data_IF_430870587516
#
_entry.id   IF_430870587516
#
_cell.length_a   1.000
_cell.length_b   1.000
_cell.length_c   1.000
_cell.angle_alpha   90.00
_cell.angle_beta   90.00
_cell.angle_gamma   90.00
#
_symmetry.space_group_name_H-M   'P 1'
#
loop_
_entity.id
_entity.type
_entity.pdbx_description
1 polymer ?
#
# COMPACT_ATOMS: atom_id res chain seq x y z
N UNK A 1 5.04 -21.14 9.09
CA UNK A 1 3.63 -21.02 8.74
C UNK A 1 3.17 -22.56 8.40
N UNK A 2 2.12 -22.79 7.87
CA UNK A 2 1.43 -23.92 6.86
C UNK A 2 1.69 -24.31 5.74
N UNK A 3 2.43 -25.63 5.55
CA UNK A 3 3.03 -25.61 3.95
C UNK A 3 1.94 -25.34 3.29
N UNK A 4 0.52 -26.18 3.87
CA UNK A 4 -1.26 -25.71 2.73
C UNK A 4 -0.98 -23.97 2.19
N UNK A 5 -1.23 -23.44 3.64
CA UNK A 5 -1.16 -22.12 3.17
C UNK A 5 -0.52 -21.44 2.69
N UNK A 6 1.11 -21.35 2.74
CA UNK A 6 2.03 -20.99 1.67
C UNK A 6 1.42 -21.37 0.20
N UNK A 7 1.33 -23.04 -0.57
CA UNK A 7 0.83 -23.22 -1.74
C UNK A 7 -0.49 -22.91 -1.47
N UNK A 8 -1.63 -22.65 -1.26
CA UNK A 8 -2.81 -21.51 -1.24
C UNK A 8 -2.55 -20.30 -1.82
N UNK A 9 -1.27 -19.87 -0.70
CA UNK A 9 -1.03 -18.26 -0.87
C UNK A 9 -0.39 -18.07 -2.85
N UNK A 10 0.67 -19.12 -2.71
CA UNK A 10 1.52 -19.12 -4.08
C UNK A 10 0.58 -19.10 -4.92
N UNK A 11 -0.31 -20.05 -5.11
CA UNK A 11 -1.39 -20.60 -6.50
C UNK A 11 -1.75 -19.26 -6.83
N UNK A 12 -2.26 -17.84 -5.57
CA UNK A 12 -3.06 -16.92 -5.73
C UNK A 12 -1.71 -15.83 -6.82
N UNK A 13 -0.82 -15.46 -6.14
CA UNK A 13 0.28 -14.29 -6.52
C UNK A 13 1.60 -14.45 -7.10
N UNK A 14 1.46 -15.92 -7.44
CA UNK A 14 3.03 -16.48 -7.61
C UNK A 14 4.22 -16.33 -6.45
N UNK A 15 5.22 -17.70 -6.98
CA UNK A 15 5.65 -17.98 -5.80
C UNK A 15 6.97 -17.00 -5.82
N UNK A 16 7.21 -16.17 -6.75
CA UNK A 16 7.80 -14.75 -6.78
C UNK A 16 7.42 -13.45 -5.94
N UNK A 17 5.91 -13.91 -5.43
CA UNK A 17 5.66 -12.59 -5.01
C UNK A 17 5.07 -12.83 -3.51
N UNK A 18 5.52 -14.06 -3.26
CA UNK A 18 5.54 -14.64 -1.64
C UNK A 18 6.75 -14.87 -0.92
N UNK A 19 7.04 -14.27 0.21
CA UNK A 19 8.09 -14.63 0.79
C UNK A 19 7.80 -14.51 2.12
N UNK A 20 8.86 -15.97 2.85
CA UNK A 20 8.90 -16.03 4.07
C UNK A 20 10.17 -15.83 4.45
N UNK A 21 11.47 -15.57 3.71
CA UNK A 21 12.76 -15.10 4.10
C UNK A 21 12.94 -14.52 4.82
N UNK A 22 13.89 -14.56 6.36
CA UNK A 22 13.98 -13.99 7.30
C UNK A 22 14.39 -12.26 6.88
N UNK A 23 15.00 -12.16 5.92
CA UNK A 23 15.92 -10.72 5.26
C UNK A 23 14.99 -10.59 4.63
N UNK A 24 13.73 -10.34 4.23
CA UNK A 24 12.54 -9.67 3.49
C UNK A 24 11.74 -9.84 4.37
N UNK A 25 11.36 -10.93 5.79
CA UNK A 25 10.68 -10.88 6.98
C UNK A 25 10.95 -9.35 7.92
N UNK A 26 12.12 -9.17 7.94
CA UNK A 26 12.74 -7.91 8.97
C UNK A 26 12.23 -6.89 7.50
N UNK A 27 12.95 -6.62 7.13
CA UNK A 27 12.45 -5.22 5.62
C UNK A 27 10.85 -4.86 5.98
N UNK A 28 9.92 -5.91 6.13
CA UNK A 28 8.77 -5.18 6.73
C UNK A 28 7.77 -5.05 7.82
N UNK A 29 9.22 -5.45 8.79
CA UNK A 29 8.50 -5.66 10.20
C UNK A 29 8.50 -4.41 11.30
N UNK A 30 8.62 -3.36 10.73
CA UNK A 30 8.84 -1.47 10.84
C UNK A 30 8.27 -0.82 9.93
N UNK A 31 7.96 0.64 9.96
CA UNK A 31 7.87 1.40 9.65
C UNK A 31 8.88 2.76 9.73
N UNK A 32 8.84 3.98 9.17
CA UNK A 32 9.42 4.99 9.22
C UNK A 32 10.00 5.38 10.97
N UNK A 33 8.39 5.51 11.85
CA UNK A 33 8.73 5.42 13.15
C UNK A 33 10.04 4.54 13.69
N UNK A 34 10.65 5.50 14.74
CA UNK A 34 11.40 4.89 15.50
C UNK A 34 10.53 4.72 16.57
N UNK A 35 9.24 4.89 17.09
CA UNK A 35 8.81 4.70 18.36
C UNK A 35 8.68 3.53 18.81
N UNK A 36 8.91 2.37 18.09
CA UNK A 36 8.25 1.01 18.38
C UNK A 36 9.07 -0.03 17.63
N UNK A 37 9.35 -0.65 18.26
CA UNK A 37 9.64 -2.36 18.00
C UNK A 37 9.14 -3.12 17.05
N UNK A 38 10.40 -3.17 16.27
CA UNK A 38 9.76 -4.25 15.00
C UNK A 38 9.40 -5.75 15.50
N UNK A 39 8.36 -5.96 14.58
CA UNK A 39 7.56 -6.94 14.70
C UNK A 39 7.87 -7.96 13.27
N UNK A 40 7.84 -9.29 13.47
CA UNK A 40 8.11 -9.86 12.23
C UNK A 40 6.49 -10.69 11.96
N UNK A 41 6.62 -10.45 10.43
CA UNK A 41 5.46 -11.28 9.98
C UNK A 41 5.43 -12.50 9.73
N UNK A 42 4.82 -13.04 9.27
CA UNK A 42 5.04 -14.81 8.91
C UNK A 42 5.31 -14.98 7.34
N UNK A 43 4.72 -13.84 6.69
CA UNK A 43 4.81 -13.57 4.95
C UNK A 43 4.91 -12.45 4.66
N UNK A 44 5.06 -11.98 3.63
CA UNK A 44 4.87 -10.76 2.81
C UNK A 44 4.27 -11.48 1.51
N UNK A 45 3.37 -10.62 1.25
CA UNK A 45 3.06 -11.18 -0.05
C UNK A 45 2.42 -10.10 -1.24
N UNK A 46 2.75 -9.87 -2.37
CA UNK A 46 2.65 -8.96 -3.53
C UNK A 46 1.80 -9.02 -4.43
N UNK A 47 0.17 -8.92 -3.92
CA UNK A 47 -0.71 -9.00 -5.01
C UNK A 47 -0.34 -8.07 -6.56
N UNK A 48 -1.10 -8.68 -7.35
CA UNK A 48 -0.77 -7.53 -8.49
C UNK A 48 -2.13 -6.79 -9.03
N UNK A 49 -3.43 -7.22 -8.63
CA UNK A 49 -4.47 -6.78 -8.60
C UNK A 49 -5.64 -7.05 -7.54
N UNK A 50 -7.06 -6.12 -7.77
CA UNK A 50 -7.45 -6.30 -6.37
C UNK A 50 -8.75 -7.87 -6.91
N UNK A 51 -8.03 -8.74 -7.68
CA UNK A 51 -8.78 -10.07 -7.45
C UNK A 51 -7.77 -10.69 -6.79
N UNK A 52 -6.90 -10.43 -6.87
CA UNK A 52 -5.56 -11.35 -6.00
C UNK A 52 -5.94 -11.03 -4.21
N UNK A 53 -6.20 -9.77 -4.11
CA UNK A 53 -6.14 -8.84 -2.69
C UNK A 53 -7.39 -9.74 -2.52
N UNK A 54 -8.52 -9.83 -3.10
CA UNK A 54 -9.74 -10.40 -2.31
C UNK A 54 -9.42 -11.99 -2.02
N UNK A 55 -8.81 -12.54 -3.23
CA UNK A 55 -8.22 -13.91 -2.56
C UNK A 55 -7.34 -14.05 -1.79
N UNK A 56 -6.41 -13.21 -0.99
CA UNK A 56 -5.96 -13.39 -0.22
C UNK A 56 -6.28 -13.21 1.00
N UNK A 57 -7.17 -12.50 0.93
CA UNK A 57 -8.37 -11.66 2.31
C UNK A 57 -9.37 -13.20 2.27
N UNK A 58 -9.39 -13.97 1.58
CA UNK A 58 -10.16 -15.06 2.22
C UNK A 58 -9.48 -16.06 2.56
N UNK A 59 -8.39 -16.33 1.84
CA UNK A 59 -7.23 -17.38 2.48
C UNK A 59 -7.09 -16.69 4.06
N UNK A 60 -6.67 -15.32 4.48
CA UNK A 60 -6.09 -15.15 5.67
C UNK A 60 -7.26 -15.46 6.63
N UNK A 61 -8.78 -15.22 6.48
CA UNK A 61 -9.99 -15.54 7.13
C UNK A 61 -9.91 -16.49 7.58
N UNK A 62 -9.95 -17.52 6.21
CA UNK A 62 -10.25 -19.22 6.60
C UNK A 62 -8.68 -19.68 7.35
N UNK A 63 -7.71 -19.23 7.34
CA UNK A 63 -6.42 -19.85 8.14
C UNK A 63 -6.48 -18.84 9.44
N UNK A 64 -7.36 -17.68 9.79
CA UNK A 64 -7.38 -16.97 11.24
C UNK A 64 -6.10 -16.36 11.45
N UNK A 65 -5.58 -15.89 9.87
CA UNK A 65 -4.58 -14.90 10.14
C UNK A 65 -4.59 -13.09 9.72
N UNK A 66 -4.10 -12.75 10.81
CA UNK A 66 -4.22 -11.17 10.71
C UNK A 66 -2.94 -10.57 9.21
N UNK A 67 -4.25 -9.57 8.77
CA UNK A 67 -3.62 -8.76 7.62
C UNK A 67 -2.88 -7.48 8.14
N UNK A 68 -1.85 -7.31 7.78
CA UNK A 68 -1.40 -5.65 7.79
C UNK A 68 -1.71 -5.26 6.23
N UNK A 69 -2.18 -4.17 5.60
CA UNK A 69 -2.14 -3.64 4.53
C UNK A 69 -0.98 -2.82 4.40
N UNK A 70 0.05 -2.64 3.39
CA UNK A 70 1.10 -1.87 3.33
C UNK A 70 1.15 -1.82 1.71
N UNK A 71 1.83 -0.29 1.91
CA UNK A 71 1.90 0.13 0.47
C UNK A 71 3.71 0.44 0.66
N UNK A 72 3.75 1.83 0.22
CA UNK A 72 5.36 2.40 0.65
C UNK A 72 6.05 2.80 2.11
N UNK A 73 5.01 1.74 3.25
CA UNK A 73 5.69 1.90 4.53
C UNK A 73 6.10 3.20 5.41
N UNK A 74 5.97 4.43 4.72
CA UNK A 74 6.67 5.44 5.21
C UNK A 74 5.94 6.06 6.58
N UNK A 75 4.98 5.84 6.68
CA UNK A 75 4.12 6.32 8.34
C UNK A 75 4.85 6.00 9.49
N UNK A 76 4.71 7.56 9.71
CA UNK A 76 5.33 7.89 11.59
C UNK A 76 4.44 7.19 12.44
N UNK A 77 3.08 6.74 12.35
CA UNK A 77 2.65 6.72 13.26
C UNK A 77 2.20 5.07 13.66
N UNK A 78 2.40 3.71 13.09
CA UNK A 78 2.66 1.90 13.34
C UNK A 78 1.67 1.84 12.61
N UNK A 79 1.05 2.29 11.69
CA UNK A 79 -0.57 2.05 11.10
C UNK A 79 0.23 0.80 9.91
N UNK A 80 0.92 0.57 9.58
CA UNK A 80 2.16 -0.91 9.10
C UNK A 80 2.66 -1.02 9.55
N UNK A 81 3.26 -1.52 11.08
CA UNK A 81 3.53 -2.67 11.84
C UNK A 81 3.21 -3.29 11.40
N UNK A 82 3.61 -4.50 11.21
CA UNK A 82 2.36 -5.84 11.19
C UNK A 82 2.33 -6.80 12.60
N UNK A 83 1.08 -8.00 12.42
CA UNK A 83 0.77 -8.32 13.24
C UNK A 83 1.98 -9.45 13.71
N UNK A 84 2.33 -10.52 14.70
CA UNK A 84 3.32 -11.65 14.83
C UNK A 84 2.65 -12.49 14.28
N UNK A 85 3.33 -12.95 13.28
CA UNK A 85 3.20 -14.46 11.85
C UNK A 85 2.17 -13.65 11.40
N UNK A 86 1.64 -12.45 11.65
CA UNK A 86 0.80 -11.94 10.16
C UNK A 86 1.04 -12.20 8.49
N UNK A 87 0.10 -12.01 7.76
CA UNK A 87 0.44 -11.53 6.60
C UNK A 87 0.66 -9.44 6.45
N UNK A 88 2.12 -9.47 5.71
CA UNK A 88 2.29 -8.22 5.06
C UNK A 88 1.29 -8.19 3.77
N UNK A 89 0.75 -7.72 3.27
CA UNK A 89 -0.30 -6.78 2.08
C UNK A 89 0.20 -6.30 1.61
N UNK A 90 1.56 -6.32 0.30
CA UNK A 90 2.36 -4.97 -0.21
C UNK A 90 1.58 -4.96 -1.44
N UNK A 91 1.52 -3.79 -1.61
CA UNK A 91 0.37 -3.07 -2.53
C UNK A 91 1.00 -2.48 -3.85
N UNK A 92 2.40 -2.33 -3.12
CA UNK A 92 3.18 -1.32 -4.83
C UNK A 92 2.98 -1.73 -6.01
N UNK A 93 2.39 -3.26 -6.66
CA UNK A 93 1.84 -3.83 -7.84
C UNK A 93 0.62 -2.90 -8.53
N UNK A 94 -0.19 -2.41 -7.44
CA UNK A 94 -1.01 -1.76 -8.17
C UNK A 94 -0.91 -0.30 -8.64
N UNK A 95 -0.19 -0.45 -9.95
CA UNK A 95 0.22 0.67 -10.53
C UNK A 95 -0.68 1.12 -11.55
N UNK A 96 -1.98 0.76 -11.97
CA UNK A 96 -2.93 1.07 -13.04
C UNK A 96 -2.79 3.06 -12.83
N UNK A 97 -2.76 3.75 -13.64
CA UNK A 97 -3.37 5.03 -13.62
C UNK A 97 -4.09 5.47 -14.45
N UNK A 98 -5.56 5.50 -14.97
CA UNK A 98 -6.50 5.97 -15.43
C UNK A 98 -6.86 7.95 -15.15
N UNK A 99 -6.46 8.36 -15.86
CA UNK A 99 -7.37 9.98 -16.13
C UNK A 99 -8.69 9.92 -16.60
N UNK A 100 -9.47 10.50 -16.17
CA UNK A 100 -10.81 10.91 -16.68
C UNK A 100 -10.70 12.45 -16.66
N UNK A 101 -10.48 13.32 -18.51
CA UNK A 101 -10.26 14.46 -18.43
C UNK A 101 -11.79 15.14 -18.01
N UNK A 102 -13.22 14.76 -18.51
CA UNK A 102 -13.93 15.78 -18.36
C UNK A 102 -14.14 15.74 -16.67
N UNK A 103 -13.94 14.78 -15.97
CA UNK A 103 -14.44 14.70 -14.87
C UNK A 103 -12.76 15.59 -14.11
N UNK A 104 -11.79 16.18 -14.46
CA UNK A 104 -10.87 16.56 -13.72
C UNK A 104 -10.18 15.82 -12.87
N UNK A 105 -10.16 14.07 -12.80
CA UNK A 105 -10.35 13.32 -11.85
C UNK A 105 -9.15 12.14 -12.49
N UNK A 106 -8.77 11.40 -11.34
CA UNK A 106 -7.91 10.21 -11.72
C UNK A 106 -8.46 8.86 -10.60
N UNK A 107 -8.41 8.02 -11.47
CA UNK A 107 -8.43 6.27 -10.82
C UNK A 107 -7.00 6.02 -10.65
N UNK A 108 -6.65 5.65 -9.45
CA UNK A 108 -5.06 4.78 -9.25
C UNK A 108 -5.43 3.94 -8.86
N UNK A 109 -4.10 3.16 -8.55
CA UNK A 109 -3.89 2.39 -7.89
C UNK A 109 -3.36 2.22 -6.66
N UNK A 110 -3.66 0.95 -5.79
CA UNK A 110 -2.80 1.40 -3.84
C UNK A 110 -1.51 1.67 -3.95
N UNK A 111 -0.72 1.01 -4.92
CA UNK A 111 0.81 1.03 -5.45
C UNK A 111 1.58 2.84 -5.82
N UNK A 112 0.03 3.07 -6.63
CA UNK A 112 0.55 4.68 -6.61
C UNK A 112 2.07 5.77 -5.86
N UNK A 113 2.76 6.33 -6.04
CA UNK A 113 3.28 7.12 -5.50
C UNK A 113 2.81 8.52 -5.59
N UNK A 114 2.56 9.34 -4.90
CA UNK A 114 2.30 10.61 -5.54
C UNK A 114 3.18 11.12 -6.48
N UNK A 115 4.83 10.75 -6.05
CA UNK A 115 6.01 11.30 -7.48
C UNK A 115 5.37 10.80 -9.03
N UNK A 116 5.21 9.61 -8.60
CA UNK A 116 4.55 8.84 -9.80
C UNK A 116 3.45 9.66 -10.50
N UNK A 117 2.26 9.73 -9.89
CA UNK A 117 1.06 10.75 -10.25
C UNK A 117 1.35 11.89 -10.60
N UNK A 118 2.32 12.76 -9.56
CA UNK A 118 2.80 14.33 -10.21
C UNK A 118 3.04 14.16 -11.61
N UNK A 119 4.32 13.10 -12.13
CA UNK A 119 4.91 13.25 -13.40
C UNK A 119 3.54 12.97 -14.49
N UNK A 120 2.54 12.02 -14.34
CA UNK A 120 1.49 11.52 -14.93
C UNK A 120 1.03 12.83 -15.52
N UNK A 121 0.41 13.60 -14.08
CA UNK A 121 -0.52 14.88 -14.63
C UNK A 121 0.21 15.50 -15.12
N UNK A 122 1.54 15.83 -14.68
CA UNK A 122 2.31 17.31 -15.81
C UNK A 122 2.35 16.83 -17.11
N UNK A 123 2.78 15.82 -17.67
CA UNK A 123 2.28 15.36 -18.67
C UNK A 123 0.71 15.36 -19.69
N UNK A 124 -0.23 16.02 -18.55
CA UNK A 124 -1.32 16.22 -19.26
C UNK A 124 -1.77 17.57 -18.65
N UNK A 125 -0.78 18.69 -18.79
CA UNK A 125 -0.78 19.99 -18.17
C UNK A 125 -1.66 20.09 -16.61
N UNK A 126 -1.64 19.00 -16.00
CA UNK A 126 -2.16 18.80 -14.95
C UNK A 126 -1.58 18.97 -14.03
N UNK A 127 -2.22 18.97 -12.16
CA UNK A 127 -1.02 19.04 -11.32
C UNK A 127 -1.82 18.33 -9.89
N UNK A 128 -1.08 17.84 -8.97
CA UNK A 128 -1.29 17.61 -7.66
C UNK A 128 -2.10 19.02 -6.64
N UNK A 129 -3.05 18.55 -6.01
CA UNK A 129 -3.58 19.78 -5.49
C UNK A 129 -2.90 19.85 -3.69
N UNK A 130 -2.65 18.71 -2.93
CA UNK A 130 -1.59 18.55 -2.37
C UNK A 130 -0.07 16.99 -2.18
N UNK A 131 0.50 18.22 -1.68
CA UNK A 131 1.82 16.77 -1.75
C UNK A 131 3.05 16.68 -0.93
N UNK A 132 2.13 15.18 0.05
CA UNK A 132 3.11 15.06 1.18
C UNK A 132 4.75 15.27 1.04
N UNK A 133 5.28 15.38 2.08
CA UNK A 133 7.11 15.43 2.16
C UNK A 133 7.62 13.89 1.69
N UNK A 134 6.79 13.21 1.99
CA UNK A 134 7.24 11.50 1.49
C UNK A 134 6.99 11.33 0.09
N UNK A 135 6.71 12.18 -0.88
CA UNK A 135 5.87 11.58 -1.87
C UNK A 135 6.38 10.92 -2.71
N UNK A 136 7.57 10.66 -3.00
CA UNK A 136 8.47 9.71 -3.84
C UNK A 136 8.38 8.62 -3.30
N UNK A 137 7.96 8.26 -1.96
CA UNK A 137 7.94 6.91 -1.62
C UNK A 137 6.17 6.47 -1.57
N UNK A 138 5.30 7.37 -0.75
CA UNK A 138 4.56 7.26 -0.02
C UNK A 138 3.14 7.06 -1.21
N UNK A 139 2.79 6.19 -0.85
CA UNK A 139 1.22 5.89 -2.01
C UNK A 139 0.58 6.95 -1.81
N UNK A 140 -0.76 7.11 -3.09
CA UNK A 140 -2.13 7.91 -2.86
C UNK A 140 -3.23 7.11 -1.56
N UNK A 141 -3.34 5.33 -2.03
CA UNK A 141 -3.69 4.76 -0.91
C UNK A 141 -3.21 5.16 0.77
N UNK A 142 -2.03 4.97 0.75
CA UNK A 142 -1.24 5.33 1.87
C UNK A 142 -1.73 6.33 2.49
N UNK A 143 -1.74 8.00 1.67
CA UNK A 143 -1.95 8.85 2.41
C UNK A 143 -3.53 8.92 2.71
N UNK A 144 -4.43 8.09 1.85
CA UNK A 144 -6.26 8.22 1.85
C UNK A 144 -5.99 7.60 3.18
N UNK A 145 -5.73 5.97 3.65
CA UNK A 145 -6.05 5.41 4.58
C UNK A 145 -4.85 6.44 6.29
N UNK A 146 -4.60 7.40 6.31
CA UNK A 146 -4.20 8.08 7.10
C UNK A 146 -5.14 9.77 7.44
N UNK A 147 -5.62 9.92 5.83
CA UNK A 147 -6.10 11.22 5.89
C UNK A 147 -4.57 12.44 5.70
N UNK A 148 -3.99 12.13 5.40
CA UNK A 148 -2.75 13.15 5.02
C UNK A 148 -2.15 14.01 4.47
N UNK A 149 -1.70 14.94 4.64
CA UNK A 149 -1.95 16.50 4.73
C UNK A 149 0.14 16.75 4.37
N UNK A 150 -0.20 17.91 3.86
CA UNK A 150 1.08 18.79 3.20
C UNK A 150 0.96 19.89 2.51
N UNK A 151 1.94 20.68 1.46
CA UNK A 151 1.55 21.40 0.79
C UNK A 151 0.66 21.62 -0.30
N UNK A 152 -0.14 22.71 0.14
CA UNK A 152 -1.75 22.62 -0.57
C UNK A 152 -3.04 22.79 0.30
N UNK A 153 -2.76 22.22 1.63
CA UNK A 153 -3.99 21.48 2.23
C UNK A 153 -4.45 22.72 2.98
N UNK A 154 -4.04 23.79 3.15
CA UNK A 154 -4.48 25.06 3.56
C UNK A 154 -5.77 25.80 2.76
N UNK A 155 -5.55 25.35 1.17
CA UNK A 155 -6.43 25.76 0.04
C UNK A 155 -7.54 24.49 -0.36
N UNK A 156 -6.92 23.45 -0.47
CA UNK A 156 -7.53 21.86 -1.17
C UNK A 156 -8.19 21.12 -0.16
N UNK A 157 -7.92 21.33 1.26
CA UNK A 157 -8.22 20.46 2.34
C UNK A 157 -7.07 19.08 2.39
N UNK A 158 -7.09 18.37 3.05
CA UNK A 158 -5.98 17.02 3.59
C UNK A 158 -6.95 16.22 1.85
N UNK A 159 -5.91 15.25 2.00
CA UNK A 159 -5.62 14.10 1.25
C UNK A 159 -7.49 13.33 1.16
N UNK A 160 -7.87 12.98 2.18
CA UNK A 160 -9.43 12.67 1.92
C UNK A 160 -10.93 13.19 1.29
N UNK A 161 -10.64 14.65 1.51
CA UNK A 161 -11.24 15.72 0.55
C UNK A 161 -11.05 15.66 -0.68
N UNK A 162 -10.17 14.87 -0.79
CA UNK A 162 -9.54 14.95 -2.52
C UNK A 162 -10.12 13.50 -3.25
N UNK A 163 -10.55 12.52 -2.15
CA UNK A 163 -11.34 11.12 -2.39
C UNK A 163 -12.76 11.17 -3.08
N UNK A 164 -13.17 10.79 -4.04
CA UNK A 164 -14.81 10.71 -4.52
C UNK A 164 -15.38 9.49 -4.54
N UNK A 165 -14.39 8.50 -4.26
CA UNK A 165 -14.68 6.77 -4.63
C UNK A 165 -13.69 5.78 -4.55
#
# INVERSE_FOLDING_TARGET
MDKKLITELSEIVGEEYLSTKADVLLAYSSTASMASDPVLPGAVIRPADAEQVSKIIQVAAKYDVPITPRSGGSSLQEEAIPEPGGFVVELMRLTDIKLHKELRSVTVGAGVTYGVLEKFLKEHNLFLPVYPESALVCTVAGNVAVNGAGPGSSHFGCTGELVFG
#
